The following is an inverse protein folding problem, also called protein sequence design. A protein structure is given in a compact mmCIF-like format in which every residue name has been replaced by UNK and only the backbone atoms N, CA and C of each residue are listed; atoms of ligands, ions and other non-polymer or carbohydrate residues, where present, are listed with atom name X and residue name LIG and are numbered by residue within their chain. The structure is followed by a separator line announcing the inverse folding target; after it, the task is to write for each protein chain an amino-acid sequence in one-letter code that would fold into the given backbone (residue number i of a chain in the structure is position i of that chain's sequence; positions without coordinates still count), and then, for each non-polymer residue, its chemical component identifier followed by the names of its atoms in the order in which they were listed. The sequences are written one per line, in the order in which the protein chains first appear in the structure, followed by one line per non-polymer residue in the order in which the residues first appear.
data_IF_042306111402
#
_entry.id   IF_042306111402
#
_cell.length_a   1.000
_cell.length_b   1.000
_cell.length_c   1.000
_cell.angle_alpha   90.00
_cell.angle_beta   90.00
_cell.angle_gamma   90.00
#
_symmetry.space_group_name_H-M   'P 1'
#
loop_
_entity.id
_entity.type
_entity.pdbx_description
1 polymer ?
#
# COMPACT_ATOMS: atom_id res chain seq x y z
N UNK A 1 18.58 -75.71 -53.97
CA UNK A 1 19.80 -76.09 -53.61
C UNK A 1 20.81 -74.35 -53.60
N UNK A 2 21.25 -73.99 -52.47
CA UNK A 2 22.41 -73.53 -52.04
C UNK A 2 22.28 -71.75 -52.79
N UNK A 3 22.51 -71.51 -51.78
CA UNK A 3 23.28 -70.11 -51.41
C UNK A 3 24.52 -69.75 -52.43
N UNK A 4 24.25 -68.50 -52.61
CA UNK A 4 25.42 -67.61 -52.26
C UNK A 4 25.22 -66.20 -52.39
N UNK A 5 25.76 -65.28 -51.83
CA UNK A 5 25.55 -63.86 -51.12
C UNK A 5 26.36 -62.57 -52.29
N UNK A 6 26.30 -61.39 -52.71
CA UNK A 6 26.68 -60.08 -51.46
C UNK A 6 26.53 -59.04 -52.47
N UNK A 7 26.16 -58.24 -51.82
CA UNK A 7 26.02 -57.00 -51.53
C UNK A 7 26.27 -55.64 -52.35
N UNK A 8 25.41 -54.55 -52.70
CA UNK A 8 25.53 -52.86 -52.66
C UNK A 8 25.35 -52.15 -51.65
N UNK A 9 25.61 -51.58 -51.65
CA UNK A 9 25.80 -50.52 -50.52
C UNK A 9 24.21 -49.18 -50.95
N UNK A 10 24.01 -49.31 -49.27
CA UNK A 10 22.88 -47.60 -49.41
C UNK A 10 23.21 -46.80 -48.03
N UNK A 11 23.15 -45.55 -49.11
CA UNK A 11 24.01 -44.43 -48.45
C UNK A 11 23.13 -44.35 -47.15
N UNK A 12 23.52 -43.16 -46.37
CA UNK A 12 22.96 -42.82 -44.89
C UNK A 12 22.44 -41.53 -45.75
N UNK A 13 20.92 -41.49 -45.35
CA UNK A 13 20.05 -40.12 -45.41
C UNK A 13 20.68 -39.09 -43.54
N UNK A 14 21.01 -38.14 -44.05
CA UNK A 14 21.17 -37.02 -42.93
C UNK A 14 19.97 -36.08 -42.89
N UNK A 15 18.89 -37.00 -41.83
CA UNK A 15 17.70 -36.29 -41.36
C UNK A 15 18.26 -34.76 -41.05
N UNK A 16 18.05 -33.62 -41.60
CA UNK A 16 17.90 -32.54 -40.89
C UNK A 16 16.71 -32.45 -39.71
N UNK A 17 16.59 -32.20 -38.49
CA UNK A 17 15.74 -31.61 -37.91
C UNK A 17 15.39 -29.96 -38.22
N UNK A 18 14.70 -28.96 -38.81
CA UNK A 18 14.33 -27.99 -38.83
C UNK A 18 13.63 -27.76 -37.32
N UNK A 19 14.76 -26.99 -36.77
CA UNK A 19 13.92 -26.28 -35.15
C UNK A 19 12.94 -25.05 -36.09
N UNK A 20 11.99 -25.42 -35.57
CA UNK A 20 10.52 -24.10 -35.72
C UNK A 20 11.05 -23.21 -34.67
N UNK A 21 12.02 -22.25 -34.53
CA UNK A 21 12.03 -21.40 -33.38
C UNK A 21 10.69 -20.13 -33.11
N UNK A 22 10.41 -20.58 -32.28
CA UNK A 22 8.80 -19.59 -31.83
C UNK A 22 9.33 -18.70 -31.86
N UNK A 23 9.14 -17.85 -32.92
CA UNK A 23 9.51 -15.93 -32.89
C UNK A 23 8.28 -15.18 -31.76
N UNK A 24 8.51 -15.36 -30.79
CA UNK A 24 7.51 -13.91 -29.69
C UNK A 24 8.22 -12.76 -30.09
N UNK A 25 7.94 -12.44 -30.74
CA UNK A 25 7.80 -10.82 -31.52
C UNK A 25 7.61 -10.05 -29.91
N UNK A 26 8.87 -9.50 -29.68
CA UNK A 26 8.97 -8.58 -28.48
C UNK A 26 7.62 -7.95 -28.33
N UNK A 27 7.03 -7.75 -27.18
CA UNK A 27 6.23 -6.70 -26.96
C UNK A 27 6.48 -5.66 -27.22
N UNK A 28 5.79 -4.31 -27.85
CA UNK A 28 6.26 -3.47 -28.03
C UNK A 28 6.65 -2.54 -26.12
N UNK A 29 7.80 -1.45 -26.20
CA UNK A 29 7.92 -0.81 -25.22
C UNK A 29 6.79 -0.02 -24.56
N UNK A 30 6.68 -0.07 -24.24
CA UNK A 30 5.79 0.80 -23.00
C UNK A 30 5.98 2.16 -22.90
N UNK A 31 5.53 2.85 -23.58
CA UNK A 31 5.31 4.54 -23.54
C UNK A 31 5.62 4.95 -22.41
N UNK A 32 6.44 5.47 -21.96
CA UNK A 32 6.53 6.62 -20.66
C UNK A 32 5.41 7.68 -20.76
N UNK A 33 4.52 7.26 -20.31
CA UNK A 33 3.38 8.36 -19.90
C UNK A 33 4.48 9.59 -19.29
N UNK A 34 5.04 10.63 -19.75
CA UNK A 34 5.11 11.67 -18.72
C UNK A 34 4.17 11.97 -18.42
N UNK A 35 3.70 12.22 -16.82
CA UNK A 35 2.80 12.71 -16.20
C UNK A 35 3.34 14.71 -16.05
N UNK A 36 2.82 15.61 -16.00
CA UNK A 36 3.03 16.91 -15.36
C UNK A 36 3.42 16.82 -14.17
N UNK A 37 4.58 17.32 -13.53
CA UNK A 37 4.85 17.33 -12.49
C UNK A 37 3.71 18.04 -11.44
N UNK A 38 4.07 17.53 -10.32
CA UNK A 38 2.76 18.19 -9.57
C UNK A 38 2.96 19.71 -8.94
N UNK A 39 1.78 20.47 -9.54
CA UNK A 39 2.02 21.44 -9.37
C UNK A 39 2.27 21.97 -7.67
N UNK A 40 3.10 22.67 -7.57
CA UNK A 40 3.65 22.96 -5.74
C UNK A 40 2.49 23.30 -5.17
N UNK A 41 2.35 21.97 -4.48
CA UNK A 41 1.32 22.49 -2.99
C UNK A 41 2.33 22.70 -1.82
N UNK A 42 1.85 23.61 -1.25
CA UNK A 42 2.22 24.23 -0.16
C UNK A 42 2.72 22.77 0.44
N UNK A 43 4.24 22.78 1.40
CA UNK A 43 4.75 21.45 1.60
C UNK A 43 3.97 21.25 3.55
N UNK A 44 3.75 22.08 3.71
CA UNK A 44 2.75 22.42 5.47
C UNK A 44 1.31 21.91 4.81
N UNK A 45 0.93 22.25 3.86
CA UNK A 45 -1.02 22.37 3.12
C UNK A 45 -0.70 21.32 2.26
N UNK A 46 -0.40 19.58 2.21
CA UNK A 46 -0.16 19.37 0.68
C UNK A 46 -1.46 18.95 0.60
N UNK A 47 -2.61 18.89 1.19
CA UNK A 47 -4.01 18.62 1.14
C UNK A 47 -5.12 19.20 0.23
N UNK A 48 -5.54 19.50 -0.74
CA UNK A 48 -6.02 20.39 -1.50
C UNK A 48 -7.29 20.22 -1.89
N UNK A 49 -7.77 18.99 -1.29
CA UNK A 49 -9.36 18.49 -1.16
C UNK A 49 -10.08 18.55 -0.31
N UNK A 50 -9.89 19.80 0.49
CA UNK A 50 -10.35 20.28 1.39
C UNK A 50 -11.96 21.02 1.23
N UNK A 51 -12.63 20.61 0.08
CA UNK A 51 -14.06 20.39 -0.20
C UNK A 51 -14.89 19.60 0.17
N UNK A 52 -15.53 19.46 1.20
CA UNK A 52 -16.77 18.94 1.60
C UNK A 52 -17.01 19.71 3.18
N UNK A 53 -16.53 20.85 3.47
CA UNK A 53 -16.75 21.18 5.24
C UNK A 53 -18.09 21.91 4.83
N UNK A 54 -18.76 21.35 4.02
CA UNK A 54 -20.25 21.87 4.27
C UNK A 54 -21.10 20.72 3.67
N UNK A 55 -21.89 19.86 4.00
CA UNK A 55 -22.75 18.93 3.62
C UNK A 55 -23.42 18.73 4.96
N UNK A 56 -24.55 19.37 4.99
CA UNK A 56 -25.45 19.05 6.28
C UNK A 56 -25.30 17.84 7.22
N UNK A 57 -24.65 17.64 8.45
CA UNK A 57 -24.56 16.63 9.45
C UNK A 57 -25.73 16.31 9.48
N UNK A 58 -26.47 15.48 8.66
CA UNK A 58 -27.56 14.24 9.32
C UNK A 58 -26.74 12.91 9.26
N UNK A 59 -26.22 12.95 10.25
CA UNK A 59 -25.39 11.88 11.16
C UNK A 59 -26.12 10.26 11.07
N UNK A 60 -26.17 9.81 9.52
CA UNK A 60 -25.86 8.61 9.27
C UNK A 60 -24.89 7.80 10.11
N UNK A 61 -25.16 7.78 11.28
CA UNK A 61 -24.28 6.72 12.21
C UNK A 61 -23.99 5.61 11.65
N UNK A 62 -22.42 5.69 10.96
CA UNK A 62 -21.86 4.75 10.25
C UNK A 62 -21.74 3.61 11.97
N UNK A 63 -22.14 2.84 12.27
CA UNK A 63 -22.24 2.22 13.51
C UNK A 63 -21.32 1.38 13.56
N UNK A 64 -19.91 2.15 14.36
CA UNK A 64 -18.79 1.66 14.55
C UNK A 64 -18.99 0.08 15.37
N UNK A 65 -18.90 -1.03 14.92
CA UNK A 65 -18.83 -2.45 15.34
C UNK A 65 -18.27 -2.29 16.72
N UNK A 66 -19.15 -3.35 17.81
CA UNK A 66 -19.00 -2.60 19.09
C UNK A 66 -17.72 -3.79 19.45
N UNK A 67 -17.81 -4.78 19.04
CA UNK A 67 -16.61 -5.78 18.70
C UNK A 67 -15.32 -5.19 19.23
N UNK A 68 -14.88 -6.65 20.25
CA UNK A 68 -13.03 -5.76 20.97
C UNK A 68 -12.60 -5.70 19.84
N UNK A 69 -11.50 -4.32 19.73
CA UNK A 69 -10.17 -3.96 18.94
C UNK A 69 -9.29 -5.15 19.90
N UNK A 70 -8.54 -6.03 18.86
CA UNK A 70 -7.30 -7.00 19.19
C UNK A 70 -6.27 -6.07 18.59
N UNK A 71 -5.67 -5.40 19.24
CA UNK A 71 -4.68 -4.43 18.75
C UNK A 71 -3.51 -4.44 19.81
N UNK A 72 -1.89 -4.55 19.60
CA UNK A 72 -0.74 -4.25 20.56
C UNK A 72 0.10 -3.16 20.34
N UNK A 73 0.74 -2.91 20.78
CA UNK A 73 2.16 -1.89 20.56
C UNK A 73 3.08 -2.98 21.06
N UNK A 74 4.39 -2.93 20.52
CA UNK A 74 5.24 -3.01 20.55
C UNK A 74 6.60 -2.15 20.56
N UNK A 75 7.25 -1.58 21.72
CA UNK A 75 7.73 -0.90 21.99
C UNK A 75 8.99 -0.75 20.57
N UNK A 76 9.51 -2.48 20.87
CA UNK A 76 10.67 -2.67 20.67
C UNK A 76 10.80 -2.13 19.18
N UNK A 77 10.03 -2.39 18.65
CA UNK A 77 9.93 -2.72 16.72
C UNK A 77 9.35 -1.03 16.29
N UNK A 78 8.60 -0.52 16.66
CA UNK A 78 7.57 0.89 17.03
C UNK A 78 6.22 0.38 16.01
N UNK A 79 5.73 -0.65 16.30
CA UNK A 79 4.62 -1.19 15.59
C UNK A 79 3.30 -1.45 16.19
N UNK A 80 2.28 -1.05 15.63
CA UNK A 80 1.33 -1.87 16.27
C UNK A 80 0.59 -2.65 15.14
N UNK A 81 0.24 -4.05 15.94
CA UNK A 81 0.02 -5.14 15.29
C UNK A 81 -1.76 -5.29 15.18
N UNK A 82 -2.17 -5.21 14.42
CA UNK A 82 -4.24 -5.53 14.83
C UNK A 82 -4.55 -7.09 14.21
N UNK A 83 -4.85 -7.85 15.25
CA UNK A 83 -5.19 -9.00 14.98
C UNK A 83 -6.03 -9.34 14.79
N UNK A 84 -7.63 -8.60 15.43
CA UNK A 84 -8.77 -9.21 15.30
C UNK A 84 -9.56 -7.70 15.22
N UNK A 85 -10.78 -7.86 14.84
CA UNK A 85 -11.81 -6.60 14.83
C UNK A 85 -12.18 -6.27 13.16
N UNK A 86 -13.34 -6.13 12.94
CA UNK A 86 -13.84 -5.60 11.86
C UNK A 86 -14.04 -3.91 11.92
N UNK A 87 -13.70 -3.39 10.70
CA UNK A 87 -13.90 -2.32 10.73
C UNK A 87 -13.34 -0.91 11.67
N UNK A 88 -12.32 -1.11 12.50
CA UNK A 88 -11.81 -0.48 13.67
C UNK A 88 -11.15 1.03 12.76
N UNK A 89 -12.00 2.19 13.26
CA UNK A 89 -11.90 3.37 13.48
C UNK A 89 -10.44 3.59 14.01
N UNK A 90 -9.71 4.85 13.49
CA UNK A 90 -8.53 5.53 14.09
C UNK A 90 -8.56 5.48 16.10
N UNK A 91 -9.73 6.09 16.01
CA UNK A 91 -10.02 7.04 17.09
C UNK A 91 -10.24 5.56 18.39
N UNK A 92 -10.57 4.12 17.78
CA UNK A 92 -11.34 2.72 18.43
C UNK A 92 -9.25 2.25 18.41
N UNK A 93 -8.81 2.16 17.25
CA UNK A 93 -7.43 1.74 17.50
C UNK A 93 -6.62 2.11 18.39
N UNK A 94 -6.54 4.29 18.53
CA UNK A 94 -5.48 4.89 19.19
C UNK A 94 -6.17 4.02 20.76
N UNK A 95 -7.07 4.18 20.67
CA UNK A 95 -7.67 4.09 22.49
C UNK A 95 -7.54 2.56 22.89
N UNK A 96 -7.53 1.57 22.33
CA UNK A 96 -6.92 0.38 22.35
C UNK A 96 -5.29 -0.06 22.64
N UNK A 97 -4.39 0.93 21.96
CA UNK A 97 -3.31 1.07 21.45
C UNK A 97 -2.86 1.54 23.04
N UNK A 98 -3.74 2.90 23.49
CA UNK A 98 -3.20 3.88 24.53
C UNK A 98 -1.58 4.55 24.70
N UNK A 99 -0.94 4.56 23.35
CA UNK A 99 0.17 5.07 23.10
C UNK A 99 0.44 6.63 22.33
N UNK A 100 0.06 7.75 22.60
CA UNK A 100 0.01 8.68 21.90
C UNK A 100 1.03 8.96 20.94
N UNK A 101 2.44 8.88 21.28
CA UNK A 101 4.02 8.33 20.28
C UNK A 101 3.21 7.70 18.78
N UNK A 102 2.75 6.63 19.05
CA UNK A 102 2.62 5.66 18.24
C UNK A 102 1.06 6.13 17.07
N UNK A 103 0.13 6.67 17.89
CA UNK A 103 -1.23 6.99 17.50
C UNK A 103 -2.06 7.84 17.97
N UNK A 104 -2.14 9.05 17.41
CA UNK A 104 -3.01 10.08 18.07
C UNK A 104 -3.67 10.82 17.39
N UNK A 105 -4.57 11.47 18.00
CA UNK A 105 -4.83 12.70 17.14
C UNK A 105 -4.76 14.32 17.27
N UNK A 106 -3.87 14.81 16.37
CA UNK A 106 -3.58 16.63 16.30
C UNK A 106 -4.53 17.63 17.17
N UNK A 107 -5.58 17.27 15.88
CA UNK A 107 -6.87 18.18 15.63
C UNK A 107 -7.92 17.91 15.08
N UNK A 108 -9.37 18.03 15.01
CA UNK A 108 -10.43 16.89 14.85
C UNK A 108 -10.10 16.59 13.51
N UNK A 109 -9.89 15.23 13.33
CA UNK A 109 -9.76 14.86 11.95
C UNK A 109 -8.26 14.51 11.34
N UNK A 110 -7.64 15.46 12.10
CA UNK A 110 -6.24 15.03 11.80
C UNK A 110 -5.06 14.30 13.09
N UNK A 111 -4.61 13.10 12.14
CA UNK A 111 -4.20 11.90 12.81
C UNK A 111 -2.53 12.38 12.95
N UNK A 112 -1.93 11.65 13.67
CA UNK A 112 -0.38 11.22 12.90
C UNK A 112 0.07 9.99 13.64
N UNK A 113 0.32 9.01 12.71
CA UNK A 113 0.54 8.11 13.19
C UNK A 113 2.24 7.37 12.99
N UNK A 114 2.74 7.37 14.39
CA UNK A 114 4.37 7.57 14.23
C UNK A 114 5.16 6.15 14.92
N UNK A 115 4.07 5.16 14.55
CA UNK A 115 4.39 3.51 14.99
C UNK A 115 3.82 3.10 13.12
N UNK A 116 4.69 2.11 12.95
CA UNK A 116 3.82 0.98 12.09
C UNK A 116 2.83 0.63 12.34
N UNK A 117 2.01 -0.03 11.44
CA UNK A 117 0.93 -0.15 11.17
C UNK A 117 0.84 -1.45 10.40
N UNK A 118 0.35 -2.94 11.48
CA UNK A 118 0.16 -3.94 10.65
C UNK A 118 -1.01 -4.52 10.62
N UNK A 119 -1.98 -4.89 9.63
CA UNK A 119 -3.38 -5.47 9.67
C UNK A 119 -3.41 -6.77 9.30
N UNK A 120 -3.30 -8.14 10.72
CA UNK A 120 -3.13 -8.83 10.14
C UNK A 120 -4.47 -9.69 9.62
N UNK A 121 -4.94 -11.18 9.26
CA UNK A 121 -5.61 -11.76 8.75
C UNK A 121 -6.76 -11.72 10.09
N UNK A 122 -7.66 -11.36 9.79
CA UNK A 122 -8.83 -11.50 11.16
C UNK A 122 -9.30 -9.93 11.33
N UNK A 123 -8.58 -9.25 10.93
CA UNK A 123 -8.99 -7.57 11.44
C UNK A 123 -8.94 -7.25 10.14
N UNK A 124 -9.50 -5.66 10.33
CA UNK A 124 -9.90 -4.82 9.29
C UNK A 124 -9.89 -3.04 9.81
N UNK A 125 -9.29 -1.97 9.10
CA UNK A 125 -9.10 -0.92 9.53
C UNK A 125 -9.79 -0.17 8.81
N UNK A 126 -10.83 0.71 9.10
CA UNK A 126 -11.45 2.21 8.17
C UNK A 126 -11.05 3.43 8.55
N UNK A 127 -10.30 4.58 7.85
CA UNK A 127 -10.25 5.72 7.98
C UNK A 127 -11.08 6.51 6.57
N UNK A 128 -12.01 7.26 7.47
CA UNK A 128 -12.75 7.66 6.32
C UNK A 128 -13.28 9.22 6.92
N UNK A 129 -12.84 10.73 5.97
CA UNK A 129 -13.44 11.78 6.38
C UNK A 129 -14.89 12.00 7.03
N UNK A 130 -15.43 12.44 7.76
CA UNK A 130 -14.58 14.02 8.27
C UNK A 130 -13.51 13.17 9.55
N UNK A 131 -13.75 12.00 10.43
CA UNK A 131 -13.07 11.87 11.40
C UNK A 131 -11.52 11.58 11.03
N UNK A 132 -10.81 10.72 10.01
CA UNK A 132 -9.80 10.87 9.36
C UNK A 132 -9.71 11.80 8.54
N UNK A 133 -9.92 12.79 8.11
CA UNK A 133 -9.86 14.05 7.16
C UNK A 133 -8.35 13.95 6.46
N UNK A 134 -6.92 13.83 7.40
CA UNK A 134 -5.89 13.75 7.41
C UNK A 134 -4.96 12.66 8.02
N UNK A 135 -4.48 11.90 7.40
CA UNK A 135 -3.71 10.95 8.24
C UNK A 135 -2.19 11.61 7.64
N UNK A 136 -1.12 11.82 8.35
CA UNK A 136 0.30 12.14 9.04
C UNK A 136 0.85 11.05 9.10
N UNK A 137 1.77 10.08 8.61
CA UNK A 137 2.18 8.99 8.62
C UNK A 137 4.09 9.91 8.82
N UNK A 138 4.22 9.88 9.95
CA UNK A 138 5.70 10.12 10.52
C UNK A 138 6.47 9.71 9.76
N UNK A 139 7.12 10.62 9.07
CA UNK A 139 8.86 10.39 7.95
C UNK A 139 9.92 11.43 8.26
N UNK A 140 10.96 10.88 8.63
CA UNK A 140 11.87 11.78 9.43
C UNK A 140 13.58 10.32 9.15
N UNK A 141 14.01 10.90 7.79
CA UNK A 141 14.31 10.25 7.64
C UNK A 141 16.27 9.53 8.45
N UNK A 142 16.31 8.54 8.56
CA UNK A 142 15.94 7.39 7.73
C UNK A 142 14.94 6.37 8.79
N UNK A 143 14.07 7.10 9.52
CA UNK A 143 12.62 6.35 10.05
C UNK A 143 11.66 7.08 9.87
N UNK A 144 10.85 6.29 9.42
CA UNK A 144 9.68 6.09 8.91
C UNK A 144 8.50 5.24 9.42
N UNK A 145 6.85 5.22 9.48
CA UNK A 145 5.85 4.39 9.58
C UNK A 145 5.67 4.32 8.32
N UNK A 146 5.35 3.30 8.57
CA UNK A 146 4.64 2.49 7.20
C UNK A 146 2.85 1.52 7.58
N UNK A 147 2.26 1.62 7.08
CA UNK A 147 0.77 1.08 6.82
C UNK A 147 1.28 -1.06 6.07
N UNK A 148 0.86 -1.84 6.21
CA UNK A 148 1.02 -3.09 6.18
C UNK A 148 -0.21 -4.00 6.21
N UNK A 149 -0.58 -4.27 5.10
CA UNK A 149 -1.80 -5.04 5.41
C UNK A 149 -1.64 -6.43 5.20
N UNK A 150 -1.38 -7.40 5.96
CA UNK A 150 -0.61 -8.78 5.69
C UNK A 150 -2.26 -9.77 6.07
N UNK A 151 -3.17 -10.24 4.56
CA UNK A 151 -3.91 -10.68 4.90
C UNK A 151 -5.53 -10.38 5.50
N UNK A 152 -5.29 -8.92 5.73
CA UNK A 152 -6.00 -8.12 6.88
C UNK A 152 -7.16 -7.39 5.75
N UNK A 153 -7.37 -6.08 6.22
CA UNK A 153 -8.20 -5.34 5.37
C UNK A 153 -8.21 -4.02 5.57
N UNK A 154 -7.65 -2.91 4.97
CA UNK A 154 -7.74 -1.40 4.98
C UNK A 154 -8.38 -0.78 4.05
N UNK A 155 -9.52 -0.03 4.51
CA UNK A 155 -10.32 1.16 3.81
C UNK A 155 -9.92 2.32 3.80
N UNK A 156 -10.03 3.52 3.14
CA UNK A 156 -9.77 4.68 2.95
C UNK A 156 -10.59 4.88 2.36
N UNK A 157 -11.47 6.03 2.80
CA UNK A 157 -12.08 7.00 1.90
C UNK A 157 -11.99 8.74 2.16
N UNK A 158 -12.22 9.38 1.28
CA UNK A 158 -12.38 11.01 1.58
C UNK A 158 -11.58 11.60 2.34
N UNK A 159 -9.83 10.63 2.64
CA UNK A 159 -8.99 11.52 3.33
C UNK A 159 -7.52 11.63 3.05
N UNK A 160 -7.01 12.59 3.10
CA UNK A 160 -5.06 13.00 2.80
C UNK A 160 -4.49 12.06 3.43
N UNK A 161 -3.36 11.19 3.01
CA UNK A 161 -2.40 10.91 3.50
C UNK A 161 -1.11 11.10 2.69
N UNK A 162 0.00 11.16 3.86
CA UNK A 162 1.30 11.81 3.86
C UNK A 162 2.25 11.54 4.33
N UNK A 163 3.27 11.41 4.09
CA UNK A 163 5.11 11.32 4.81
C UNK A 163 4.90 13.00 5.33
N UNK A 164 5.39 12.82 6.52
CA UNK A 164 4.93 13.83 7.45
C UNK A 164 6.55 13.96 8.68
N UNK A 165 7.26 15.23 8.51
CA UNK A 165 8.25 15.63 8.82
C UNK A 165 7.66 16.22 10.21
N UNK A 166 7.15 15.59 11.47
CA UNK A 166 6.72 16.40 12.78
C UNK A 166 7.59 17.35 13.39
N UNK A 167 8.84 17.34 13.20
CA UNK A 167 10.47 18.07 13.56
C UNK A 167 9.74 19.60 12.78
N UNK A 168 9.81 19.52 11.54
CA UNK A 168 9.96 20.30 10.36
C UNK A 168 8.24 21.16 9.97
N UNK A 169 7.15 20.46 10.45
CA UNK A 169 5.93 20.67 10.50
C UNK A 169 5.70 20.83 9.07
N UNK A 170 6.38 19.56 7.91
CA UNK A 170 5.71 19.76 6.59
C UNK A 170 6.12 18.35 6.03
N UNK A 171 5.86 18.29 4.62
CA UNK A 171 5.74 17.11 4.43
C UNK A 171 7.41 16.71 4.25
N UNK A 172 7.53 15.05 4.07
CA UNK A 172 9.08 14.71 3.56
C UNK A 172 9.05 14.85 2.41
N UNK A 173 9.70 15.47 1.86
CA UNK A 173 9.95 15.70 0.02
C UNK A 173 11.49 14.86 0.40
N UNK A 174 12.18 13.85 0.74
CA UNK A 174 12.97 13.23 0.48
C UNK A 174 12.66 12.04 0.34
N UNK A 175 12.91 11.46 -1.23
CA UNK A 175 12.87 10.06 -1.39
C UNK A 175 14.22 9.07 -1.21
N UNK A 176 15.50 10.17 -0.70
CA UNK A 176 16.30 8.84 -0.99
C UNK A 176 16.93 8.63 0.60
N UNK A 177 16.41 8.83 1.42
CA UNK A 177 16.57 8.80 2.79
C UNK A 177 15.45 7.86 3.63
N UNK A 178 14.33 7.28 2.92
CA UNK A 178 13.54 6.96 3.18
C UNK A 178 12.21 7.54 3.47
N UNK A 179 10.93 6.96 2.96
CA UNK A 179 9.61 7.95 3.22
C UNK A 179 8.42 6.59 3.56
N UNK A 180 7.59 7.25 4.29
CA UNK A 180 6.21 6.86 4.44
C UNK A 180 6.02 5.76 3.68
N UNK A 181 5.20 4.75 3.84
CA UNK A 181 4.11 3.84 2.31
C UNK A 181 3.52 3.01 2.94
N UNK A 182 2.36 2.34 1.82
CA UNK A 182 1.36 1.73 2.08
C UNK A 182 1.60 0.41 1.48
N UNK A 183 1.46 -0.63 2.27
CA UNK A 183 1.52 -2.35 1.72
C UNK A 183 0.56 -3.17 1.76
N UNK A 184 0.24 -3.33 0.89
CA UNK A 184 -1.07 -4.94 0.98
C UNK A 184 -0.70 -5.93 0.16
N UNK A 185 -0.51 -6.96 1.22
CA UNK A 185 0.34 -8.77 0.69
C UNK A 185 -0.13 -9.49 1.30
N UNK A 186 0.34 -10.79 1.13
CA UNK A 186 -0.41 -11.94 1.70
C UNK A 186 -1.76 -12.12 1.35
N UNK A 187 -2.68 -11.81 0.61
CA UNK A 187 -3.74 -12.14 0.67
C UNK A 187 -4.87 -10.64 1.13
N UNK A 188 -3.90 -9.52 1.50
CA UNK A 188 -4.50 -8.12 1.91
C UNK A 188 -4.91 -7.35 1.11
N UNK A 189 -6.49 -7.00 1.75
CA UNK A 189 -6.90 -6.60 0.75
C UNK A 189 -7.08 -4.69 1.42
N UNK A 190 -6.93 -3.85 0.26
CA UNK A 190 -6.61 -2.11 0.56
C UNK A 190 -7.33 -1.36 -0.16
N UNK A 191 -8.68 -0.92 0.01
CA UNK A 191 -8.90 -0.02 -0.85
C UNK A 191 -9.29 1.48 -0.60
N UNK A 192 -9.40 2.67 -1.61
CA UNK A 192 -8.81 3.54 -1.49
C UNK A 192 -9.97 4.57 -2.47
N UNK A 193 -10.65 5.36 -1.86
CA UNK A 193 -11.83 5.89 -2.59
C UNK A 193 -11.87 7.50 -2.03
N UNK A 194 -11.83 8.09 -3.13
CA UNK A 194 -12.01 9.64 -2.92
C UNK A 194 -10.84 10.18 -2.09
N UNK A 195 -9.36 9.77 -2.11
CA UNK A 195 -8.53 9.51 -1.11
C UNK A 195 -7.33 10.83 -2.09
N UNK A 196 -6.34 11.60 -1.21
CA UNK A 196 -5.57 12.15 -1.67
C UNK A 196 -4.13 11.74 -0.67
N UNK A 197 -3.34 11.22 -1.77
CA UNK A 197 -2.23 10.39 -1.61
C UNK A 197 -0.96 10.96 -2.17
N UNK A 198 0.05 11.75 -0.87
CA UNK A 198 1.49 12.94 -1.44
C UNK A 198 2.55 12.39 -0.43
N UNK A 199 3.85 12.56 -1.33
CA UNK A 199 5.07 12.23 -0.80
C UNK A 199 4.83 10.77 -0.01
N UNK A 200 4.44 9.72 -0.83
CA UNK A 200 4.30 9.18 0.42
C UNK A 200 5.69 7.91 -1.15
N UNK A 201 6.28 7.23 -0.57
CA UNK A 201 7.23 5.73 -0.73
C UNK A 201 8.58 6.40 -1.18
N UNK A 202 9.47 5.45 -1.59
CA UNK A 202 11.15 5.18 -2.20
C UNK A 202 11.71 4.08 -2.99
N UNK A 203 12.81 4.46 -3.23
CA UNK A 203 13.76 3.52 -3.74
C UNK A 203 13.88 2.04 -3.79
N UNK A 204 12.90 1.35 -2.58
CA UNK A 204 13.24 0.45 -2.02
C UNK A 204 12.38 -0.68 -2.18
N UNK A 205 12.31 -1.82 -2.75
CA UNK A 205 11.31 -3.02 -2.39
C UNK A 205 10.49 -3.08 -1.59
N UNK A 206 9.18 -3.19 -2.55
CA UNK A 206 7.25 -2.85 -1.43
C UNK A 206 6.96 -1.55 -1.38
N UNK A 207 8.28 -0.62 -1.00
CA UNK A 207 8.40 0.87 -0.96
C UNK A 207 8.14 1.77 -1.23
N UNK A 208 7.24 1.58 -2.50
CA UNK A 208 7.59 2.73 -3.83
C UNK A 208 6.17 3.81 -3.25
N UNK A 209 5.25 3.17 -2.39
CA UNK A 209 4.70 4.66 -2.14
C UNK A 209 3.03 4.17 -1.70
N UNK A 210 2.55 3.44 -2.69
CA UNK A 210 1.41 2.00 -3.14
C UNK A 210 1.93 1.13 -3.40
N UNK A 211 1.45 -0.09 -2.89
CA UNK A 211 2.38 -1.25 -3.69
C UNK A 211 0.90 -2.36 -2.97
N UNK A 212 0.61 -3.09 -4.08
CA UNK A 212 0.49 -4.20 -3.83
C UNK A 212 0.74 -5.61 -4.10
N UNK A 213 0.93 -6.70 -3.57
CA UNK A 213 2.41 -7.69 -3.48
C UNK A 213 1.39 -8.72 -3.30
N UNK A 214 2.11 -9.85 -3.91
CA UNK A 214 1.33 -11.31 -3.24
C UNK A 214 0.35 -11.97 -3.96
N UNK A 215 0.12 -13.03 -4.05
CA UNK A 215 -1.14 -13.37 -4.71
C UNK A 215 -2.35 -13.79 -3.56
N UNK A 216 -3.36 -13.67 -4.10
CA UNK A 216 -5.29 -13.48 -3.37
C UNK A 216 -4.58 -12.16 -2.78
N UNK A 217 -3.82 -11.20 -2.74
CA UNK A 217 -3.80 -9.21 -2.71
C UNK A 217 -4.78 -8.84 -3.46
N UNK A 218 -5.72 -7.49 -2.72
CA UNK A 218 -6.60 -6.97 -3.79
C UNK A 218 -6.84 -5.79 -3.35
N UNK A 219 -7.75 -5.17 -4.32
CA UNK A 219 -8.66 -3.46 -3.76
C UNK A 219 -8.56 -2.83 -5.02
N UNK A 220 -8.27 -1.25 -4.53
CA UNK A 220 -8.64 -0.47 -5.36
C UNK A 220 -8.21 0.60 -5.32
N UNK A 221 -7.94 1.51 -6.59
CA UNK A 221 -7.70 3.06 -5.91
C UNK A 221 -8.89 3.54 -7.41
N UNK A 222 -9.60 4.58 -6.49
CA UNK A 222 -10.19 5.47 -7.36
C UNK A 222 -10.91 6.73 -6.87
#
# INVERSE_FOLDING_TARGET
MKLWRRITPAALALCLLAAAGCAESTPPPLDRRTVPGPTASDPAKPCTNEAATTATSTAGAAGGSSGSVAAAFDHATNTITVTGGTGITFDRLSKAVGNPAALRELTPGEWLLGANLEIDKGASVTMAAPDVRWLKMRSVGPTYSAIKVFGGGLTVTGSCITSWDDAKQQVDANPADGRSFMLARDGGQMTIDKAQLAYLGFGDTESYGLSWRTEGTGGHIK
#
